data_IF_922547375524
#
_entry.id   IF_922547375524
#
_cell.length_a   1.000
_cell.length_b   1.000
_cell.length_c   1.000
_cell.angle_alpha   90.00
_cell.angle_beta   90.00
_cell.angle_gamma   90.00
#
_symmetry.space_group_name_H-M   'P 1'
#
loop_
_entity.id
_entity.type
_entity.pdbx_description
1 polymer ?
#
# COMPACT_ATOMS: atom_id res chain seq x y z
N UNK A 1 2.13 -19.09 -3.22
CA UNK A 1 2.41 -18.45 -2.06
C UNK A 1 1.85 -19.06 -0.77
N UNK A 2 2.70 -19.69 0.17
CA UNK A 2 2.10 -20.09 1.37
C UNK A 2 1.68 -18.85 2.55
N UNK A 3 1.30 -19.25 3.26
CA UNK A 3 0.52 -17.90 4.08
C UNK A 3 2.03 -17.48 5.07
N UNK A 4 3.20 -18.42 5.77
CA UNK A 4 4.19 -18.05 6.07
C UNK A 4 5.13 -16.95 5.47
N UNK A 5 5.21 -17.33 3.98
CA UNK A 5 6.08 -16.26 3.11
C UNK A 5 5.54 -15.29 3.25
N UNK A 6 4.07 -14.71 2.87
CA UNK A 6 3.55 -13.84 3.03
C UNK A 6 3.43 -12.65 4.17
N UNK A 7 3.57 -13.69 5.43
CA UNK A 7 3.61 -13.03 6.92
C UNK A 7 5.03 -12.55 6.53
N UNK A 8 6.21 -12.91 5.78
CA UNK A 8 7.66 -12.75 6.12
C UNK A 8 7.44 -11.69 5.09
N UNK A 9 6.85 -11.08 3.95
CA UNK A 9 7.19 -10.34 2.88
C UNK A 9 6.64 -9.26 3.82
N UNK A 10 5.31 -9.43 4.66
CA UNK A 10 4.35 -8.21 4.95
C UNK A 10 5.19 -7.17 6.10
N UNK A 11 5.54 -8.19 7.37
CA UNK A 11 6.69 -8.20 8.36
C UNK A 11 8.14 -7.08 7.30
N UNK A 12 8.23 -7.75 6.24
CA UNK A 12 9.67 -7.17 6.10
C UNK A 12 9.34 -5.90 5.47
N UNK A 13 8.00 -5.53 4.63
CA UNK A 13 7.27 -4.53 4.07
C UNK A 13 7.17 -3.64 4.93
N UNK A 14 6.60 -4.28 6.08
CA UNK A 14 5.95 -2.86 7.32
C UNK A 14 7.28 -2.32 7.66
N UNK A 15 8.61 -3.37 7.94
CA UNK A 15 9.82 -2.81 8.53
C UNK A 15 10.50 -1.46 7.69
N UNK A 16 10.44 -2.00 6.17
CA UNK A 16 11.22 -1.46 5.20
C UNK A 16 10.07 0.17 4.99
N UNK A 17 9.03 0.26 4.82
CA UNK A 17 8.46 1.75 5.18
C UNK A 17 8.23 2.25 6.14
N UNK A 18 8.60 2.11 7.53
CA UNK A 18 8.42 2.61 8.69
C UNK A 18 10.16 2.90 8.60
N UNK A 19 10.88 2.52 8.37
CA UNK A 19 12.84 2.87 8.45
C UNK A 19 12.83 3.95 7.11
N UNK A 20 12.09 3.91 6.23
CA UNK A 20 12.26 4.87 4.98
C UNK A 20 11.70 6.00 5.24
N UNK A 21 10.57 5.52 5.90
CA UNK A 21 9.33 7.14 6.83
C UNK A 21 10.52 7.91 7.95
N UNK A 22 11.05 6.85 8.52
CA UNK A 22 11.44 7.82 10.24
C UNK A 22 13.05 8.48 9.47
N UNK A 23 14.03 8.05 8.35
CA UNK A 23 14.65 8.93 7.52
C UNK A 23 14.55 9.53 6.61
N UNK A 24 13.27 9.60 5.99
CA UNK A 24 12.57 10.74 5.31
C UNK A 24 12.32 11.64 6.54
N UNK A 25 11.64 11.49 7.63
CA UNK A 25 11.44 12.97 8.31
C UNK A 25 12.96 13.51 8.95
N UNK A 26 14.02 12.79 9.31
CA UNK A 26 14.95 13.16 9.59
C UNK A 26 15.81 13.72 8.78
N UNK A 27 15.65 13.65 7.26
CA UNK A 27 16.25 13.84 6.34
C UNK A 27 15.65 14.70 5.42
N UNK A 28 14.58 15.22 5.65
CA UNK A 28 13.67 16.07 4.69
C UNK A 28 13.41 15.49 3.53
N UNK A 29 13.50 14.15 3.54
CA UNK A 29 13.40 13.47 1.89
C UNK A 29 11.79 13.97 1.39
N UNK A 30 10.56 14.18 2.28
CA UNK A 30 9.44 14.85 1.97
C UNK A 30 9.53 16.28 1.34
N UNK A 31 10.27 16.66 1.31
CA UNK A 31 10.77 18.05 1.40
C UNK A 31 11.46 18.35 -0.11
N UNK A 32 13.30 17.64 0.15
CA UNK A 32 13.67 17.77 -1.07
C UNK A 32 13.74 16.55 -1.96
N UNK A 33 12.95 15.61 -2.07
CA UNK A 33 12.49 14.34 -2.81
C UNK A 33 11.37 14.00 -3.52
N UNK A 34 10.86 15.07 -4.45
CA UNK A 34 9.08 15.30 -4.59
C UNK A 34 8.62 14.57 -5.26
N UNK A 35 8.94 13.34 -5.81
CA UNK A 35 8.45 12.14 -5.68
C UNK A 35 8.42 11.15 -5.16
N UNK A 36 9.24 11.27 -3.35
CA UNK A 36 9.56 10.25 -2.23
C UNK A 36 8.48 9.65 -1.57
N UNK A 37 6.77 11.10 -1.65
CA UNK A 37 6.20 11.02 -1.11
C UNK A 37 4.57 9.65 -1.61
N UNK A 38 5.13 9.94 -3.24
CA UNK A 38 4.51 8.80 -4.18
C UNK A 38 4.68 7.76 -3.92
N UNK A 39 5.83 7.40 -3.74
CA UNK A 39 6.77 6.53 -3.49
C UNK A 39 5.86 5.33 -2.22
N UNK A 40 5.89 6.56 -1.06
CA UNK A 40 5.76 6.09 0.23
C UNK A 40 3.97 5.33 -0.20
N UNK A 41 3.18 6.01 -0.67
CA UNK A 41 1.89 6.17 -0.69
C UNK A 41 1.72 4.09 -1.77
N UNK A 42 2.58 4.53 -2.69
CA UNK A 42 2.11 3.34 -3.72
C UNK A 42 2.38 2.26 -2.73
N UNK A 43 4.14 1.80 -1.80
CA UNK A 43 4.09 1.12 -0.75
C UNK A 43 3.27 0.69 0.24
N UNK A 44 2.93 1.62 0.71
CA UNK A 44 1.66 1.60 1.38
C UNK A 44 0.49 0.96 1.31
N UNK A 45 -0.25 1.51 -0.25
CA UNK A 45 -1.42 0.74 -0.56
C UNK A 45 -0.96 -0.46 -0.81
N UNK A 46 0.57 -1.24 -1.70
CA UNK A 46 0.81 -2.43 -1.67
C UNK A 46 0.68 -3.08 -0.44
N UNK A 47 1.11 -2.61 0.65
CA UNK A 47 1.28 -3.44 2.15
C UNK A 47 0.28 -3.29 2.18
N UNK A 48 -0.60 -2.59 2.34
CA UNK A 48 -2.30 -2.60 3.00
C UNK A 48 -3.43 -3.49 2.39
N UNK A 49 -3.17 -3.57 0.93
CA UNK A 49 -3.78 -5.19 0.13
C UNK A 49 -3.54 -6.26 0.86
N UNK A 50 -1.49 -6.55 0.68
CA UNK A 50 -0.97 -7.88 1.20
C UNK A 50 -2.02 -8.04 2.62
N UNK A 51 -2.08 -7.38 3.38
CA UNK A 51 -2.56 -7.36 4.89
C UNK A 51 -3.80 -7.80 4.60
N UNK A 52 -4.51 -7.05 4.16
CA UNK A 52 -6.62 -7.38 3.65
C UNK A 52 -6.17 -9.11 3.53
N UNK A 53 -5.39 -9.34 2.11
CA UNK A 53 -5.18 -10.55 1.80
C UNK A 53 -5.01 -11.75 2.57
N UNK A 54 -4.01 -11.48 3.40
CA UNK A 54 -3.44 -12.31 4.90
C UNK A 54 -4.50 -12.43 5.61
N UNK A 55 -5.27 -11.26 6.30
CA UNK A 55 -5.92 -11.55 6.88
C UNK A 55 -7.13 -12.45 7.24
N UNK A 56 -7.88 -11.85 5.60
CA UNK A 56 -9.08 -12.11 4.98
C UNK A 56 -8.99 -13.82 4.12
N UNK A 57 -7.40 -14.34 4.39
CA UNK A 57 -6.68 -15.51 3.28
C UNK A 57 -7.93 -15.71 2.17
N UNK A 58 -7.53 -15.59 0.88
CA UNK A 58 -7.79 -15.64 -0.26
C UNK A 58 -7.18 -16.54 -1.14
N UNK A 59 -7.47 -17.84 -1.13
CA UNK A 59 -6.75 -18.61 -1.53
C UNK A 59 -7.12 -18.71 -2.93
N UNK A 60 -8.25 -18.50 -3.21
CA UNK A 60 -9.38 -19.69 -4.41
C UNK A 60 -10.15 -17.96 -4.66
N UNK A 61 -10.73 -17.10 -4.20
CA UNK A 61 -11.52 -16.25 -4.70
C UNK A 61 -11.03 -15.01 -4.85
N UNK A 62 -9.86 -14.44 -5.31
CA UNK A 62 -8.79 -13.13 -4.92
C UNK A 62 -9.65 -12.57 -6.15
N UNK A 63 -9.93 -12.89 -7.05
CA UNK A 63 -11.01 -12.27 -8.33
C UNK A 63 -12.74 -11.73 -7.53
N UNK A 64 -13.18 -12.16 -6.71
CA UNK A 64 -14.57 -12.09 -6.20
C UNK A 64 -14.30 -10.69 -4.90
N UNK A 65 -12.89 -10.89 -5.00
CA UNK A 65 -12.27 -9.91 -3.47
C UNK A 65 -11.93 -8.54 -4.15
N UNK A 66 -11.69 -8.14 -5.53
CA UNK A 66 -10.93 -7.01 -5.64
C UNK A 66 -11.57 -5.88 -5.15
N UNK A 67 -12.93 -6.10 -5.29
CA UNK A 67 -13.55 -4.76 -4.97
C UNK A 67 -13.68 -4.12 -3.25
N UNK A 68 -13.92 -5.22 -2.39
CA UNK A 68 -13.52 -5.14 -1.46
C UNK A 68 -11.89 -4.67 -0.60
N UNK A 69 -11.01 -5.29 -1.83
CA UNK A 69 -9.46 -4.81 -1.56
C UNK A 69 -9.56 -3.39 -1.84
N UNK A 70 -9.98 -3.18 -2.93
CA UNK A 70 -9.88 -1.71 -3.32
C UNK A 70 -10.58 -0.79 -2.44
N UNK A 71 -11.50 -0.99 -2.17
CA UNK A 71 -12.53 -0.30 -1.28
C UNK A 71 -11.55 -0.11 0.24
N UNK A 72 -10.97 -1.28 0.71
CA UNK A 72 -10.33 -1.12 2.01
C UNK A 72 -9.13 -0.28 2.04
N UNK A 73 -8.37 -0.57 0.62
CA UNK A 73 -7.09 0.84 0.51
C UNK A 73 -7.72 2.00 0.26
N UNK A 74 -8.85 2.48 -0.36
CA UNK A 74 -9.41 3.59 -0.41
C UNK A 74 -9.66 4.27 0.58
N UNK A 75 -10.24 3.25 1.44
CA UNK A 75 -10.56 3.85 3.26
C UNK A 75 -9.13 4.33 3.69
N UNK A 76 -8.11 3.61 4.12
CA UNK A 76 -7.17 3.71 4.52
C UNK A 76 -6.04 5.30 4.30
N UNK A 77 -6.18 4.90 2.67
CA UNK A 77 -5.60 6.26 1.93
C UNK A 77 -6.48 7.59 2.33
N UNK A 78 -7.72 7.67 2.54
CA UNK A 78 -8.58 8.95 3.05
C UNK A 78 -8.38 8.62 4.00
N UNK A 79 -8.15 8.18 4.94
CA UNK A 79 -7.72 8.28 6.21
C UNK A 79 -6.63 8.86 6.77
N UNK A 80 -5.50 8.71 5.26
CA UNK A 80 -4.44 9.06 5.55
C UNK A 80 -4.38 10.46 5.37
N UNK A 81 -4.48 11.01 4.36
CA UNK A 81 -5.19 11.79 3.27
C UNK A 81 -6.02 12.94 4.93
N UNK A 82 -7.02 12.50 5.35
CA UNK A 82 -7.30 13.29 6.24
C UNK A 82 -6.25 13.82 7.39
N UNK A 83 -5.54 13.07 8.00
CA UNK A 83 -4.96 13.12 9.18
C UNK A 83 -3.82 14.04 8.44
N UNK A 84 -2.97 13.78 7.27
CA UNK A 84 -2.38 14.91 6.69
C UNK A 84 -3.17 16.51 6.63
N UNK A 85 -3.74 16.42 6.07
CA UNK A 85 -4.80 17.65 6.23
C UNK A 85 -5.10 18.62 7.55
N UNK A 86 -5.12 17.48 8.35
CA UNK A 86 -5.07 17.68 9.64
C UNK A 86 -4.04 18.69 10.08
N UNK A 87 -2.72 18.14 9.70
CA UNK A 87 -1.58 18.40 10.10
C UNK A 87 -0.88 19.68 9.85
N UNK A 88 -1.19 19.46 8.10
CA UNK A 88 -0.77 20.92 7.42
C UNK A 88 -1.87 22.24 8.01
N UNK A 89 -3.00 21.94 8.29
CA UNK A 89 -3.57 23.03 8.31
C UNK A 89 -3.71 23.53 9.78
N UNK A 90 -3.47 22.86 10.81
CA UNK A 90 -3.59 23.05 12.48
C UNK A 90 -2.07 23.31 13.53
N UNK A 91 -0.95 22.14 12.58
CA UNK A 91 0.59 22.29 12.57
C UNK A 91 1.26 23.15 12.04
N UNK A 92 1.15 23.07 10.72
CA UNK A 92 2.39 23.63 10.06
C UNK A 92 1.98 24.47 8.82
N UNK A 93 0.73 24.65 8.84
CA UNK A 93 0.38 26.00 7.80
C UNK A 93 0.30 25.83 6.74
N UNK A 94 0.43 24.91 5.74
CA UNK A 94 0.81 24.50 4.78
C UNK A 94 -0.29 24.50 4.27
N UNK A 95 -0.87 25.55 2.90
CA UNK A 95 -1.47 25.20 2.20
C UNK A 95 -2.06 23.85 1.12
N UNK A 96 -3.21 23.70 1.78
CA UNK A 96 -3.57 22.23 1.14
C UNK A 96 -3.62 21.90 -0.41
N UNK A 97 -3.04 20.95 -0.77
CA UNK A 97 -3.11 20.62 -2.42
C UNK A 97 -3.71 19.55 -2.66
N UNK A 98 -4.51 19.69 -3.57
CA UNK A 98 -5.76 18.98 -4.05
C UNK A 98 -5.01 17.54 -4.89
N UNK A 99 -4.36 18.49 -5.60
CA UNK A 99 -3.34 17.57 -6.99
C UNK A 99 -2.56 16.32 -6.16
N UNK A 100 -2.40 16.89 -5.34
CA UNK A 100 -0.74 15.59 -4.08
C UNK A 100 -1.58 14.98 -3.47
N UNK A 101 -2.88 15.34 -2.88
CA UNK A 101 -4.00 14.10 -2.34
C UNK A 101 -4.59 13.43 -3.30
N UNK A 102 -4.37 14.12 -4.34
CA UNK A 102 -5.37 13.16 -5.48
C UNK A 102 -4.25 11.92 -6.23
N UNK A 103 -3.51 12.72 -6.25
CA UNK A 103 -1.75 11.67 -6.42
C UNK A 103 -1.75 10.50 -5.49
N UNK A 104 -1.62 10.88 -4.43
CA UNK A 104 -1.76 9.69 -3.06
C UNK A 104 -2.46 8.79 -3.20
N UNK A 105 -4.07 8.83 -3.91
CA UNK A 105 -5.16 8.38 -3.40
C UNK A 105 -4.60 7.46 -4.56
N UNK A 106 -4.52 7.92 -5.52
CA UNK A 106 -3.98 7.02 -7.13
C UNK A 106 -2.54 6.35 -6.77
N UNK A 107 -1.82 6.59 -6.22
CA UNK A 107 -0.90 6.01 -6.15
C UNK A 107 -1.13 4.90 -5.01
N UNK A 108 -1.47 4.76 -4.14
CA UNK A 108 -2.36 3.75 -3.07
C UNK A 108 -2.96 2.64 -3.56
N UNK A 109 -4.29 2.88 -4.72
CA UNK A 109 -4.96 2.11 -5.69
C UNK A 109 -4.02 1.35 -6.33
N UNK A 110 -2.80 2.01 -6.81
CA UNK A 110 -1.60 1.37 -7.88
C UNK A 110 -1.37 0.54 -7.17
N UNK A 111 -0.81 0.86 -6.01
CA UNK A 111 -0.22 -0.62 -5.32
C UNK A 111 -0.56 -1.79 -4.65
N UNK A 112 -1.99 -1.37 -4.16
CA UNK A 112 -3.01 -2.17 -4.32
C UNK A 112 -3.42 -2.83 -5.12
N UNK A 113 -3.51 -2.38 -6.62
CA UNK A 113 -3.30 -3.53 -7.75
C UNK A 113 -2.55 -4.63 -8.17
N UNK A 114 -0.82 -3.65 -7.82
CA UNK A 114 0.41 -4.44 -7.73
C UNK A 114 0.50 -5.74 -7.12
N UNK A 115 0.09 -5.17 -5.33
CA UNK A 115 -0.08 -6.30 -4.44
C UNK A 115 -0.95 -7.35 -5.09
N UNK A 116 -2.41 -7.42 -5.65
CA UNK A 116 -2.74 -8.55 -6.37
C UNK A 116 -2.33 -9.15 -7.59
N UNK A 117 -1.70 -8.25 -8.36
CA UNK A 117 -1.07 -9.19 -9.22
C UNK A 117 0.39 -9.99 -9.25
N UNK A 118 0.91 -9.18 -8.22
CA UNK A 118 2.45 -10.06 -7.27
C UNK A 118 2.09 -11.03 -6.86
N UNK A 119 0.62 -11.47 -5.79
CA UNK A 119 -0.36 -12.93 -5.90
C UNK A 119 -0.61 -13.74 -6.83
N UNK A 120 -1.30 -13.31 -7.92
CA UNK A 120 -1.70 -13.71 -8.89
C UNK A 120 -0.31 -14.93 -9.72
N UNK A 121 1.09 -14.32 -9.93
CA UNK A 121 1.78 -14.97 -10.12
C UNK A 121 2.47 -16.41 -9.93
N UNK A 122 2.61 -16.36 -8.51
CA UNK A 122 2.24 -17.96 -7.22
C UNK A 122 1.46 -18.44 -7.21
N UNK A 123 -0.03 -18.14 -7.76
CA UNK A 123 -1.16 -18.72 -7.92
C UNK A 123 -1.43 -19.58 -8.77
N UNK A 124 -0.84 -19.21 -10.13
CA UNK A 124 -0.95 -19.97 -11.37
C UNK A 124 0.12 -21.07 -11.56
N UNK A 125 1.35 -20.72 -11.16
CA UNK A 125 2.47 -21.69 -10.96
C UNK A 125 2.25 -22.76 -10.07
N UNK A 126 0.75 -22.65 -8.90
CA UNK A 126 0.77 -23.59 -8.25
C UNK A 126 -0.70 -24.29 -8.79
N UNK A 127 -1.34 -23.71 -9.99
CA UNK A 127 -2.53 -24.86 -10.64
C UNK A 127 -1.75 -25.35 -12.01
N UNK A 128 -0.61 -25.01 -11.79
CA UNK A 128 -0.55 -25.54 -13.46
C UNK A 128 0.39 -27.06 -13.16
N UNK A 129 1.28 -26.60 -11.82
CA UNK A 129 2.00 -28.15 -11.21
C UNK A 129 1.29 -28.59 -10.62
N UNK A 130 0.30 -29.00 -11.00
CA UNK A 130 -0.74 -29.70 -10.10
C UNK A 130 -1.34 -30.45 -11.01
N UNK A 131 -1.23 -30.00 -12.06
CA UNK A 131 -1.54 -30.81 -13.21
C UNK A 131 -0.53 -31.91 -14.52
N UNK A 132 0.74 -31.99 -13.60
CA UNK A 132 1.19 -32.66 -14.30
C UNK A 132 1.67 -33.99 -13.35
#
# INVERSE_FOLDING_TARGET
MNRKKLLEHLVLLMFFIFIMNSLALQFYWYYSIWYFDIIMHFLSGFWVSLFFIYVFYVRKQIFTRLFPIFLFVLLIGISWELYEFYIYQYISQIPFDILDTTSDIFFDLSGGLCAILYLLVPLENQRTGSKE
#
